data_IF_638310493113
#
_entry.id   IF_638310493113
#
_cell.length_a   1.000
_cell.length_b   1.000
_cell.length_c   1.000
_cell.angle_alpha   90.00
_cell.angle_beta   90.00
_cell.angle_gamma   90.00
#
_symmetry.space_group_name_H-M   'P 1'
#
loop_
_entity.id
_entity.type
_entity.pdbx_description
1 polymer ?
#
# COMPACT_ATOMS: atom_id res chain seq x y z
N UNK A 1 -15.92 22.94 22.78
CA UNK A 1 -15.91 20.68 22.65
C UNK A 1 -14.89 20.73 21.16
N UNK A 2 -13.46 20.34 21.53
CA UNK A 2 -11.95 19.83 20.84
C UNK A 2 -12.73 18.75 19.88
N UNK A 3 -12.87 18.59 19.37
CA UNK A 3 -13.07 17.52 17.79
C UNK A 3 -11.73 17.14 17.73
N UNK A 4 -11.12 15.76 18.61
CA UNK A 4 -9.52 15.23 17.66
C UNK A 4 -9.62 14.30 17.10
N UNK A 5 -10.57 13.48 16.78
CA UNK A 5 -10.90 11.73 16.34
C UNK A 5 -12.04 12.22 15.60
N UNK A 6 -12.20 11.86 14.20
CA UNK A 6 -13.04 11.63 13.19
C UNK A 6 -13.11 10.80 12.56
N UNK A 7 -14.13 9.92 12.23
CA UNK A 7 -14.36 8.33 11.53
C UNK A 7 -15.51 8.36 11.11
N UNK A 8 -15.94 8.39 9.80
CA UNK A 8 -16.95 8.77 8.97
C UNK A 8 -16.52 8.09 7.73
N UNK A 9 -17.41 7.93 6.73
CA UNK A 9 -17.60 7.00 5.34
C UNK A 9 -17.15 8.34 4.25
N UNK A 10 -17.17 8.36 2.91
CA UNK A 10 -16.74 9.42 2.10
C UNK A 10 -17.32 10.01 1.77
N UNK A 11 -18.83 9.92 2.08
CA UNK A 11 -20.08 10.52 1.86
C UNK A 11 -19.85 12.05 2.36
N UNK A 12 -18.76 12.12 3.38
CA UNK A 12 -18.95 13.72 3.86
C UNK A 12 -18.11 14.74 2.76
N UNK A 13 -17.26 13.76 1.55
CA UNK A 13 -17.11 14.59 0.49
C UNK A 13 -15.73 15.27 0.85
N UNK A 14 -15.33 16.01 -0.53
CA UNK A 14 -14.84 17.50 -0.44
C UNK A 14 -15.01 18.59 0.34
N UNK A 15 -16.12 18.95 0.29
CA UNK A 15 -17.17 19.76 1.19
C UNK A 15 -17.03 20.04 2.74
N UNK A 16 -17.10 18.53 2.88
CA UNK A 16 -16.93 18.51 4.38
C UNK A 16 -15.83 18.06 4.96
N UNK A 17 -15.00 17.28 4.49
CA UNK A 17 -13.13 17.51 4.64
C UNK A 17 -12.91 19.23 4.63
N UNK A 18 -13.03 20.11 3.82
CA UNK A 18 -13.00 21.63 3.92
C UNK A 18 -13.56 22.28 5.49
N UNK A 19 -14.96 21.81 5.57
CA UNK A 19 -14.87 22.40 6.75
C UNK A 19 -14.48 22.07 7.95
N UNK A 20 -13.95 20.70 8.48
CA UNK A 20 -13.11 19.87 8.94
C UNK A 20 -11.72 20.49 9.06
N UNK A 21 -10.97 21.08 7.98
CA UNK A 21 -10.31 21.60 7.87
C UNK A 21 -10.40 22.81 8.33
N UNK A 22 -11.46 23.56 8.33
CA UNK A 22 -11.00 25.06 8.92
C UNK A 22 -11.63 25.26 10.44
N UNK A 23 -12.54 24.46 10.85
CA UNK A 23 -12.88 24.37 12.48
C UNK A 23 -12.12 23.58 13.10
N UNK A 24 -11.90 22.44 12.57
CA UNK A 24 -11.31 21.16 13.96
C UNK A 24 -9.60 21.39 13.94
N UNK A 25 -9.12 22.39 14.31
CA UNK A 25 -7.72 22.63 14.42
C UNK A 25 -6.44 21.73 15.48
N UNK A 26 -7.48 21.18 16.21
CA UNK A 26 -6.99 20.23 17.39
C UNK A 26 -7.13 18.50 16.93
N UNK A 27 -7.64 18.28 15.63
CA UNK A 27 -7.67 17.10 14.73
C UNK A 27 -6.32 16.12 15.26
N UNK A 28 -6.00 15.17 15.38
CA UNK A 28 -5.24 14.17 15.74
C UNK A 28 -5.30 12.61 14.48
N UNK A 29 -6.85 12.55 14.56
CA UNK A 29 -7.03 11.08 13.84
C UNK A 29 -8.08 11.45 12.77
N UNK A 30 -7.60 11.37 11.57
CA UNK A 30 -8.81 11.37 10.64
C UNK A 30 -9.01 9.72 9.67
N UNK A 31 -10.17 9.10 9.96
CA UNK A 31 -10.58 8.17 8.98
C UNK A 31 -11.45 8.29 8.20
N UNK A 32 -11.68 7.99 6.91
CA UNK A 32 -12.51 8.01 6.24
C UNK A 32 -12.51 6.54 5.47
N UNK A 33 -13.58 5.47 5.65
CA UNK A 33 -14.07 4.83 4.92
C UNK A 33 -15.17 4.71 3.52
N UNK A 34 -14.91 3.86 2.93
CA UNK A 34 -15.45 3.45 1.84
C UNK A 34 -16.88 3.78 2.03
N UNK A 35 -17.76 4.37 1.56
CA UNK A 35 -18.84 3.95 1.72
C UNK A 35 -19.50 2.82 0.34
N UNK A 36 -21.10 2.50 0.45
CA UNK A 36 -21.39 1.82 -0.64
C UNK A 36 -21.49 1.61 -1.78
N UNK A 37 -20.85 1.08 -2.63
CA UNK A 37 -20.55 1.72 -4.53
C UNK A 37 -22.46 1.03 -4.29
N UNK A 38 -23.51 1.53 -4.11
CA UNK A 38 -24.15 1.62 -4.76
C UNK A 38 -24.99 2.30 -6.34
N UNK A 39 -24.70 1.55 -7.58
CA UNK A 39 -24.44 2.41 -9.13
C UNK A 39 -26.07 3.36 -8.93
N UNK A 40 -26.89 3.40 -8.08
CA UNK A 40 -28.45 3.68 -8.40
C UNK A 40 -27.93 4.76 -7.11
N UNK A 41 -26.84 5.21 -6.39
CA UNK A 41 -26.87 6.12 -5.70
C UNK A 41 -25.75 7.21 -6.54
N UNK A 42 -25.93 7.50 -7.38
CA UNK A 42 -25.23 8.73 -7.61
C UNK A 42 -24.90 10.03 -6.26
N UNK A 43 -23.43 9.77 -6.12
CA UNK A 43 -23.08 10.66 -4.78
C UNK A 43 -23.00 11.75 -5.37
N UNK A 44 -24.09 12.52 -5.61
CA UNK A 44 -24.47 14.02 -6.18
C UNK A 44 -22.85 14.90 -5.62
N UNK A 45 -22.44 14.46 -4.56
CA UNK A 45 -20.70 15.02 -4.42
C UNK A 45 -19.19 13.98 -4.62
N UNK A 46 -19.37 13.21 -5.49
CA UNK A 46 -18.13 13.17 -6.13
C UNK A 46 -17.17 12.42 -5.11
N UNK A 47 -17.60 11.80 -4.29
CA UNK A 47 -16.41 11.18 -2.57
C UNK A 47 -15.29 12.55 -2.30
N UNK A 48 -14.14 11.89 -1.96
CA UNK A 48 -13.06 12.36 -1.70
C UNK A 48 -12.04 12.44 -2.67
N UNK A 49 -11.74 13.72 -3.00
CA UNK A 49 -10.15 14.35 -4.11
C UNK A 49 -8.89 14.36 -3.48
N UNK A 50 -8.04 15.18 -3.65
CA UNK A 50 -7.02 16.09 -4.08
C UNK A 50 -7.58 17.20 -3.12
N UNK A 51 -8.90 17.87 -3.16
CA UNK A 51 -9.07 19.41 -2.58
C UNK A 51 -9.74 18.57 -1.05
N UNK A 52 -10.17 18.30 -0.86
CA UNK A 52 -10.29 17.96 0.79
C UNK A 52 -9.09 17.41 1.64
N UNK A 53 -8.52 16.43 0.77
CA UNK A 53 -7.26 16.28 1.38
C UNK A 53 -6.18 17.01 1.63
N UNK A 54 -6.01 18.15 0.71
CA UNK A 54 -5.01 19.28 0.75
C UNK A 54 -5.39 20.40 1.94
N UNK A 55 -7.31 20.24 2.22
CA UNK A 55 -7.93 20.95 2.99
C UNK A 55 -7.67 20.95 4.28
N UNK A 56 -7.55 19.28 4.48
CA UNK A 56 -7.18 18.74 6.23
C UNK A 56 -5.90 18.82 5.92
N UNK A 57 -4.93 18.96 4.89
CA UNK A 57 -3.43 18.84 5.55
C UNK A 57 -3.24 20.23 5.87
N UNK A 58 -3.62 21.45 5.26
CA UNK A 58 -3.37 22.68 5.43
C UNK A 58 -4.43 23.10 7.01
N UNK A 59 -5.38 22.65 7.33
CA UNK A 59 -5.91 23.19 8.38
C UNK A 59 -5.63 22.19 9.42
N UNK A 60 -5.35 21.11 9.24
CA UNK A 60 -5.35 20.32 10.88
C UNK A 60 -3.81 19.65 11.02
N UNK A 61 -3.08 20.85 11.32
CA UNK A 61 -1.41 20.57 11.57
C UNK A 61 -1.49 19.93 12.79
N UNK A 62 -1.81 18.84 13.78
CA UNK A 62 -1.66 18.18 15.00
C UNK A 62 -2.00 16.84 14.26
N UNK A 63 -2.17 16.40 13.20
CA UNK A 63 -2.70 15.16 12.66
C UNK A 63 -1.47 14.15 12.79
N UNK A 64 -1.63 12.89 13.65
CA UNK A 64 -0.99 11.63 13.75
C UNK A 64 -1.17 10.62 13.16
N UNK A 65 -2.78 10.65 12.37
CA UNK A 65 -3.27 9.06 11.75
C UNK A 65 -4.01 10.02 10.66
N UNK A 66 -3.69 9.66 9.33
CA UNK A 66 -4.83 9.87 7.70
C UNK A 66 -4.82 8.08 7.51
N UNK A 67 -6.31 7.80 7.41
CA UNK A 67 -6.56 6.63 6.77
C UNK A 67 -7.89 7.15 5.83
N UNK A 68 -7.42 7.06 4.57
CA UNK A 68 -8.67 7.37 3.48
C UNK A 68 -9.24 6.56 2.12
N UNK A 69 -10.27 6.45 1.98
CA UNK A 69 -10.77 6.05 0.46
C UNK A 69 -10.52 7.41 -0.52
N UNK A 70 -10.10 7.36 -1.67
CA UNK A 70 -10.28 8.38 -2.32
C UNK A 70 -10.36 7.91 -3.72
N UNK A 71 -11.09 9.26 -4.18
CA UNK A 71 -12.15 8.75 -5.63
C UNK A 71 -10.70 9.85 -6.85
N UNK A 72 -10.01 10.41 -6.23
CA UNK A 72 -9.39 11.15 -6.99
C UNK A 72 -7.82 11.39 -6.59
N UNK A 73 -6.97 12.06 -6.81
CA UNK A 73 -5.53 12.22 -5.95
C UNK A 73 -4.60 13.08 -6.79
N UNK A 74 -3.34 13.53 -6.85
CA UNK A 74 -2.37 14.40 -6.90
C UNK A 74 -1.28 14.71 -6.11
N UNK A 75 0.01 14.75 -7.03
CA UNK A 75 1.24 14.72 -6.19
C UNK A 75 1.28 15.86 -5.44
N UNK A 76 0.61 16.83 -5.75
CA UNK A 76 0.22 18.28 -4.88
C UNK A 76 0.02 18.09 -3.68
N UNK A 77 -1.49 17.15 -3.55
CA UNK A 77 -2.21 17.29 -2.06
C UNK A 77 -0.91 16.36 -1.39
N UNK A 78 -0.39 14.95 -1.93
CA UNK A 78 0.88 14.43 -0.87
C UNK A 78 1.83 15.28 -0.40
N UNK A 79 2.03 16.26 -1.40
CA UNK A 79 2.86 17.34 -1.02
C UNK A 79 2.51 18.40 0.07
N UNK A 80 1.29 18.61 -0.03
CA UNK A 80 0.77 19.50 0.70
C UNK A 80 0.94 18.75 2.48
N UNK A 81 0.36 17.23 2.63
CA UNK A 81 0.14 16.24 3.68
C UNK A 81 2.01 16.65 3.96
N UNK A 82 2.79 16.02 3.40
CA UNK A 82 4.19 16.30 3.68
C UNK A 82 5.21 17.43 4.32
N UNK A 83 4.17 18.79 3.59
CA UNK A 83 4.39 20.14 4.48
C UNK A 83 4.00 20.51 5.41
N UNK A 84 2.67 20.02 5.69
CA UNK A 84 1.94 20.73 6.74
C UNK A 84 1.77 19.77 7.83
N UNK A 85 1.96 18.24 7.78
CA UNK A 85 1.51 17.15 8.67
C UNK A 85 2.57 16.94 9.68
N UNK A 86 3.59 17.51 10.04
CA UNK A 86 4.61 17.17 10.49
C UNK A 86 4.62 16.03 11.76
N UNK A 87 3.64 15.61 12.45
CA UNK A 87 3.45 14.64 13.02
C UNK A 87 2.90 13.66 12.91
N UNK A 88 2.44 13.46 11.99
CA UNK A 88 2.11 12.07 11.09
C UNK A 88 2.75 11.03 11.30
N UNK A 89 2.17 9.87 11.99
CA UNK A 89 2.94 8.79 12.60
C UNK A 89 2.55 7.15 11.49
N UNK A 90 1.27 7.47 11.19
CA UNK A 90 0.27 6.45 10.20
C UNK A 90 -0.75 6.86 9.18
N UNK A 91 -0.20 6.70 7.66
CA UNK A 91 -0.64 7.64 6.47
C UNK A 91 -0.83 6.06 5.84
N UNK A 92 -2.35 6.28 5.45
CA UNK A 92 -2.72 5.15 5.15
C UNK A 92 -3.94 5.86 3.39
N UNK A 93 -3.94 5.75 2.25
CA UNK A 93 -4.39 6.04 0.83
C UNK A 93 -4.87 4.60 0.40
N UNK A 94 -5.84 4.78 -0.01
CA UNK A 94 -6.48 4.06 -1.08
C UNK A 94 -7.23 4.49 -2.12
N UNK A 95 -6.60 4.34 -3.36
CA UNK A 95 -7.35 5.36 -4.31
C UNK A 95 -8.15 4.21 -4.83
N UNK A 96 -9.36 4.27 -5.37
CA UNK A 96 -10.61 3.66 -5.48
C UNK A 96 -10.66 3.91 -6.88
N UNK A 97 -11.32 2.55 -7.48
CA UNK A 97 -11.14 2.50 -9.16
C UNK A 97 -12.59 3.04 -9.85
N UNK A 98 -13.37 4.57 -9.09
CA UNK A 98 -14.54 4.67 -9.94
C UNK A 98 -14.43 5.78 -10.92
N UNK A 99 -12.96 6.45 -10.91
CA UNK A 99 -12.91 7.44 -12.36
C UNK A 99 -12.34 6.68 -13.27
N UNK A 100 -12.40 7.55 -14.47
CA UNK A 100 -11.62 6.72 -15.07
C UNK A 100 -10.02 7.29 -15.42
N UNK A 101 -10.05 8.56 -15.69
CA UNK A 101 -9.31 8.97 -15.28
C UNK A 101 -8.57 9.95 -14.33
N UNK A 102 -7.49 10.14 -13.90
CA UNK A 102 -7.20 10.41 -12.27
C UNK A 102 -6.20 11.38 -12.95
N UNK A 103 -6.35 12.74 -11.76
CA UNK A 103 -5.91 14.43 -12.43
C UNK A 103 -4.24 13.90 -12.63
N UNK A 104 -3.71 13.27 -11.40
CA UNK A 104 -1.96 13.69 -11.70
C UNK A 104 -1.12 12.23 -11.43
N UNK A 105 -1.43 11.17 -12.04
CA UNK A 105 -0.20 9.88 -12.18
C UNK A 105 0.80 9.57 -13.65
N UNK A 106 2.05 9.05 -12.93
CA UNK A 106 2.29 9.33 -11.40
C UNK A 106 2.85 9.68 -10.58
N UNK A 107 2.26 9.18 -9.31
CA UNK A 107 2.32 10.02 -8.10
C UNK A 107 3.75 9.91 -7.32
N UNK A 108 4.89 9.98 -8.33
CA UNK A 108 6.33 9.72 -8.07
C UNK A 108 6.93 10.64 -6.66
N UNK A 109 6.61 12.10 -7.34
CA UNK A 109 6.92 13.04 -6.37
C UNK A 109 6.34 13.16 -5.45
N UNK A 110 5.33 13.61 -4.85
CA UNK A 110 4.17 13.36 -4.17
C UNK A 110 4.44 12.31 -2.88
N UNK A 111 4.65 11.29 -3.53
CA UNK A 111 5.04 10.01 -2.78
C UNK A 111 6.47 10.24 -1.77
N UNK A 112 7.50 11.04 -2.48
CA UNK A 112 8.72 11.36 -2.48
C UNK A 112 8.81 12.22 -1.19
N UNK A 113 7.56 13.15 -1.60
CA UNK A 113 7.87 14.99 -0.73
C UNK A 113 6.79 14.54 0.84
N UNK A 114 5.66 13.48 0.55
CA UNK A 114 5.05 13.00 1.86
C UNK A 114 6.16 12.75 2.95
N UNK A 115 6.93 11.40 2.47
CA UNK A 115 8.08 10.71 2.96
C UNK A 115 8.76 11.34 3.80
N UNK A 116 9.61 12.49 2.76
CA UNK A 116 10.68 13.56 3.21
C UNK A 116 10.23 14.39 4.27
N UNK A 117 8.75 14.93 4.26
CA UNK A 117 8.15 15.70 4.97
C UNK A 117 7.91 15.19 6.20
N UNK A 118 7.58 13.77 6.64
CA UNK A 118 6.62 13.34 7.75
C UNK A 118 7.64 12.22 8.31
N UNK A 119 8.72 12.80 8.96
CA UNK A 119 9.92 12.04 9.46
C UNK A 119 9.25 11.11 10.61
N UNK A 120 8.43 10.75 11.51
CA UNK A 120 7.75 11.15 12.49
C UNK A 120 6.70 9.28 12.08
N UNK A 121 7.07 9.15 10.45
CA UNK A 121 5.93 7.89 10.47
C UNK A 121 6.40 7.16 10.80
N UNK A 122 5.72 5.63 11.17
CA UNK A 122 6.22 4.26 11.28
C UNK A 122 5.22 3.15 10.73
N UNK A 123 4.20 3.78 10.17
CA UNK A 123 3.20 3.30 8.82
C UNK A 123 2.28 3.98 7.68
N UNK A 124 2.69 3.09 6.81
CA UNK A 124 2.82 4.00 5.56
C UNK A 124 1.97 3.18 4.42
N UNK A 125 0.52 3.30 4.14
CA UNK A 125 0.00 2.35 3.06
C UNK A 125 -0.42 3.53 1.91
N UNK A 126 -0.25 2.45 0.75
CA UNK A 126 -0.47 3.29 -0.44
C UNK A 126 -1.10 1.78 -1.53
N UNK A 127 -2.54 2.38 -1.32
CA UNK A 127 -2.82 1.40 -2.44
C UNK A 127 -3.53 2.43 -3.90
N UNK A 128 -3.16 1.93 -5.07
CA UNK A 128 -3.26 2.77 -6.20
C UNK A 128 -4.22 1.86 -7.45
N UNK A 129 -3.91 2.46 -8.50
CA UNK A 129 -4.09 1.81 -9.95
C UNK A 129 -3.02 1.27 -10.29
N UNK A 130 -2.94 0.56 -11.24
CA UNK A 130 -1.94 0.24 -12.46
C UNK A 130 -1.18 1.57 -13.14
N UNK A 131 -0.12 2.11 -12.77
CA UNK A 131 0.31 3.48 -13.29
C UNK A 131 0.62 4.08 -12.48
N UNK A 132 0.10 3.91 -11.01
CA UNK A 132 -0.51 4.86 -10.16
C UNK A 132 0.92 5.32 -9.65
N UNK A 133 2.32 4.58 -9.69
CA UNK A 133 3.15 4.84 -8.76
C UNK A 133 4.35 4.08 -10.02
N UNK A 134 5.86 4.79 -10.42
CA UNK A 134 6.15 3.90 -11.22
C UNK A 134 7.97 3.39 -10.73
N UNK A 135 8.38 2.88 -10.92
CA UNK A 135 9.33 2.15 -10.43
C UNK A 135 10.78 3.09 -10.06
N UNK A 136 10.51 4.66 -10.20
CA UNK A 136 11.28 5.45 -9.70
C UNK A 136 10.37 5.81 -8.52
N UNK A 137 9.40 6.13 -8.63
CA UNK A 137 8.62 6.72 -7.43
C UNK A 137 8.24 5.48 -6.06
N UNK A 138 8.50 3.62 -6.59
CA UNK A 138 8.78 3.44 -5.83
C UNK A 138 10.04 2.88 -4.92
N UNK A 139 10.87 3.60 -5.48
CA UNK A 139 12.83 3.87 -5.34
C UNK A 139 12.51 4.27 -4.41
N UNK A 140 11.75 5.76 -4.70
CA UNK A 140 11.97 6.77 -3.31
C UNK A 140 11.62 6.63 -2.48
N UNK A 141 10.04 5.81 -2.50
CA UNK A 141 9.40 5.13 -1.23
C UNK A 141 10.42 4.34 -0.48
N UNK A 142 11.52 3.33 -0.49
CA UNK A 142 12.59 2.93 -0.23
C UNK A 142 13.71 4.00 0.23
N UNK A 143 13.69 4.49 -0.19
CA UNK A 143 15.14 5.78 -0.05
C UNK A 143 14.72 6.35 1.27
N UNK A 144 13.40 6.82 1.21
CA UNK A 144 12.96 7.57 2.31
C UNK A 144 12.08 6.83 3.46
N UNK A 145 12.25 5.63 3.80
CA UNK A 145 11.62 4.57 4.79
C UNK A 145 12.18 4.09 5.54
N UNK A 146 13.24 5.28 5.99
CA UNK A 146 14.10 4.86 6.93
C UNK A 146 13.69 5.16 8.53
N UNK A 147 12.45 5.40 8.89
CA UNK A 147 11.43 4.93 9.92
C UNK A 147 10.59 4.57 10.11
N UNK A 148 9.89 3.71 8.89
CA UNK A 148 8.37 2.95 8.55
C UNK A 148 9.34 1.63 9.48
N UNK A 149 8.03 1.13 9.53
CA UNK A 149 8.18 -0.27 10.29
C UNK A 149 7.19 -1.27 9.54
N UNK A 150 5.84 -0.53 8.95
CA UNK A 150 5.01 -1.26 8.79
C UNK A 150 4.55 -0.36 7.58
N UNK A 151 4.18 -1.34 5.79
CA UNK A 151 4.02 -1.32 4.61
C UNK A 151 2.52 -1.98 4.30
N UNK A 152 1.88 -1.15 3.56
CA UNK A 152 1.18 -1.95 2.11
C UNK A 152 1.11 -0.96 1.48
N UNK A 153 1.34 -1.66 0.29
CA UNK A 153 1.61 -1.48 -0.88
C UNK A 153 0.70 -1.70 -2.26
N UNK A 154 0.03 -1.10 -2.78
CA UNK A 154 -1.11 -2.29 -3.86
C UNK A 154 -1.19 -1.26 -5.12
N UNK A 155 -0.87 -2.56 -6.24
CA UNK A 155 -0.51 -1.66 -7.96
C UNK A 155 0.35 -1.31 -7.62
N UNK A 156 1.64 -0.95 -6.96
CA UNK A 156 2.67 -0.04 -7.02
C UNK A 156 4.40 -0.71 -8.06
N UNK A 157 4.61 -0.16 -8.81
CA UNK A 157 5.68 -0.28 -9.29
C UNK A 157 5.34 -1.04 -10.63
N UNK A 158 6.42 -1.07 -11.53
CA UNK A 158 6.08 -1.88 -13.12
C UNK A 158 6.48 -2.45 -13.26
N UNK A 159 8.34 -2.87 -12.73
CA UNK A 159 9.28 -3.82 -12.77
C UNK A 159 9.69 -4.18 -11.67
N UNK A 160 10.26 -6.10 -11.70
CA UNK A 160 10.96 -6.29 -10.73
C UNK A 160 12.22 -5.52 -10.21
N UNK A 161 12.49 -4.53 -11.12
CA UNK A 161 14.04 -3.82 -10.61
C UNK A 161 13.49 -2.45 -9.89
N UNK A 162 11.94 -1.87 -10.13
CA UNK A 162 11.61 -1.62 -9.18
C UNK A 162 11.45 -1.59 -7.25
N UNK A 163 11.07 -3.15 -7.91
CA UNK A 163 10.94 -3.65 -6.23
C UNK A 163 12.35 -4.09 -5.38
N UNK A 164 13.17 -3.70 -6.35
CA UNK A 164 14.39 -4.41 -5.75
C UNK A 164 15.10 -3.18 -5.08
N UNK A 165 14.99 -2.05 -6.04
CA UNK A 165 15.58 -0.51 -5.39
C UNK A 165 14.59 -0.15 -4.73
N UNK A 166 13.28 -0.29 -4.54
CA UNK A 166 12.55 -0.27 -3.33
C UNK A 166 13.01 -0.80 -1.88
N UNK A 167 13.54 -2.30 -2.26
CA UNK A 167 13.93 -2.91 -1.14
C UNK A 167 14.94 -2.34 -0.12
N UNK A 168 15.93 -2.01 -0.88
CA UNK A 168 17.30 -1.64 -1.06
C UNK A 168 17.57 -0.15 -0.04
N UNK A 169 16.63 -0.08 0.31
CA UNK A 169 16.17 1.42 0.97
C UNK A 169 15.65 0.76 2.51
N UNK A 170 14.85 -0.39 2.30
CA UNK A 170 14.02 -0.43 3.45
C UNK A 170 14.40 -1.14 4.68
N UNK A 171 15.69 -0.51 5.21
CA UNK A 171 16.26 -0.32 6.51
C UNK A 171 15.60 -1.37 8.05
N UNK A 172 14.39 -0.60 7.79
CA UNK A 172 13.43 -0.77 9.37
C UNK A 172 12.23 -1.41 9.42
N UNK A 173 12.07 -1.63 7.86
CA UNK A 173 11.09 -2.70 7.79
C UNK A 173 10.52 -3.33 8.46
N UNK A 174 9.68 -3.86 9.27
CA UNK A 174 9.05 -4.92 9.85
C UNK A 174 8.10 -5.81 9.32
N UNK A 175 7.15 -5.50 8.70
CA UNK A 175 5.94 -5.75 8.19
C UNK A 175 5.72 -5.44 6.72
N UNK A 176 5.35 -6.12 5.75
CA UNK A 176 5.29 -5.59 4.57
C UNK A 176 4.43 -6.54 3.94
N UNK A 177 3.15 -5.65 3.31
CA UNK A 177 2.06 -6.20 2.33
C UNK A 177 2.15 -5.93 1.43
N UNK A 178 1.82 -6.67 0.10
CA UNK A 178 2.15 -6.31 -0.91
C UNK A 178 0.53 -6.99 -2.05
N UNK A 179 -0.10 -6.26 -2.53
CA UNK A 179 -1.34 -6.00 -3.29
C UNK A 179 -1.35 -5.58 -4.78
N UNK A 180 -1.41 -7.16 -5.93
CA UNK A 180 -1.75 -6.63 -7.43
C UNK A 180 -0.56 -6.06 -7.58
N UNK A 181 0.47 -6.60 -6.89
CA UNK A 181 1.91 -5.83 -8.33
C UNK A 181 2.27 -6.84 -9.28
N UNK A 182 2.98 -6.64 -10.29
CA UNK A 182 3.56 -6.74 -11.18
C UNK A 182 4.79 -8.00 -11.11
N UNK A 183 4.98 -8.41 -9.76
CA UNK A 183 6.32 -8.69 -9.67
C UNK A 183 6.85 -10.34 -9.52
N UNK A 184 7.91 -10.61 -9.93
CA UNK A 184 8.18 -12.70 -9.91
C UNK A 184 7.75 -12.68 -8.54
N UNK A 185 7.80 -13.85 -8.41
CA UNK A 185 8.18 -14.57 -7.35
C UNK A 185 9.81 -14.51 -7.28
N UNK A 186 10.66 -15.03 -8.01
CA UNK A 186 12.22 -14.55 -7.51
C UNK A 186 12.42 -12.95 -7.26
N UNK A 187 12.11 -12.06 -8.20
CA UNK A 187 11.89 -10.66 -7.38
C UNK A 187 11.63 -10.52 -6.13
N UNK A 188 10.57 -10.84 -5.63
CA UNK A 188 9.69 -10.46 -4.31
C UNK A 188 10.93 -11.96 -3.12
N UNK A 189 11.56 -12.81 -3.97
CA UNK A 189 12.53 -13.76 -3.07
C UNK A 189 13.58 -12.66 -2.55
N UNK A 190 14.38 -12.30 -3.53
CA UNK A 190 15.98 -11.37 -3.74
C UNK A 190 15.25 -9.73 -3.50
N UNK A 191 14.39 -9.62 -3.26
CA UNK A 191 14.02 -8.25 -1.79
C UNK A 191 13.73 -8.26 -1.03
N UNK A 192 13.00 -9.63 -0.45
CA UNK A 192 13.04 -9.71 0.72
C UNK A 192 14.15 -10.11 1.68
N UNK A 193 15.14 -10.84 0.94
CA UNK A 193 16.35 -10.71 1.50
C UNK A 193 17.12 -9.72 1.99
N UNK A 194 16.88 -8.79 0.55
CA UNK A 194 17.79 -7.28 1.17
C UNK A 194 17.29 -6.78 2.45
N UNK A 195 16.29 -6.57 3.17
CA UNK A 195 15.57 -6.36 4.07
C UNK A 195 15.63 -6.63 5.54
N UNK A 196 16.93 -6.60 5.98
CA UNK A 196 17.32 -7.08 7.45
C UNK A 196 16.24 -7.17 8.76
N UNK A 197 15.44 -6.14 8.86
CA UNK A 197 14.54 -6.33 9.82
C UNK A 197 13.65 -6.83 9.95
N UNK A 198 13.02 -7.21 8.58
CA UNK A 198 11.93 -7.95 8.13
C UNK A 198 11.39 -9.09 8.68
N UNK A 199 10.30 -9.06 9.18
CA UNK A 199 9.47 -10.10 10.44
C UNK A 199 8.51 -10.87 9.52
N UNK A 200 7.65 -10.08 8.65
CA UNK A 200 6.58 -10.52 8.85
C UNK A 200 6.63 -9.92 7.11
N UNK A 201 5.77 -10.82 5.92
CA UNK A 201 5.63 -10.72 4.54
C UNK A 201 4.25 -11.32 4.04
N UNK A 202 3.25 -10.54 3.93
CA UNK A 202 2.41 -11.03 2.83
C UNK A 202 2.57 -10.54 1.78
N UNK A 203 2.21 -11.38 0.54
CA UNK A 203 1.89 -10.68 -0.80
C UNK A 203 0.51 -11.61 -1.31
N UNK A 204 -0.25 -10.88 -1.83
CA UNK A 204 -1.40 -11.28 -2.76
C UNK A 204 -1.30 -11.17 -4.44
N UNK A 205 -1.88 -11.28 -5.51
CA UNK A 205 -1.65 -10.58 -6.85
C UNK A 205 -0.17 -10.69 -7.03
N UNK A 206 0.77 -11.26 -7.69
CA UNK A 206 1.94 -11.63 -8.42
C UNK A 206 2.03 -12.58 -9.34
N UNK A 207 2.92 -12.67 -10.00
CA UNK A 207 3.92 -12.95 -11.22
C UNK A 207 3.91 -14.79 -10.65
N UNK A 208 3.31 -15.88 -10.07
CA UNK A 208 3.13 -16.66 -9.13
C UNK A 208 3.46 -17.51 -10.51
N UNK A 209 4.35 -19.00 -9.83
CA UNK A 209 4.33 -19.83 -10.77
C UNK A 209 3.52 -20.99 -9.74
N UNK A 210 3.19 -22.09 -10.70
CA UNK A 210 2.12 -23.22 -9.92
C UNK A 210 3.26 -23.87 -8.70
N UNK A 211 4.23 -23.76 -8.87
CA UNK A 211 4.98 -24.68 -7.63
C UNK A 211 5.67 -24.04 -6.76
N UNK A 212 5.61 -22.69 -6.69
CA UNK A 212 6.43 -21.32 -5.76
C UNK A 212 8.02 -21.82 -5.61
N UNK A 213 8.66 -22.23 -6.53
CA UNK A 213 10.41 -22.80 -6.39
C UNK A 213 10.97 -21.66 -5.80
N UNK A 214 10.38 -20.31 -6.76
CA UNK A 214 11.65 -19.40 -6.77
C UNK A 214 11.50 -18.58 -5.10
N UNK A 215 10.19 -19.02 -4.62
CA UNK A 215 10.37 -17.89 -2.77
C UNK A 215 11.57 -18.91 -2.34
N UNK A 216 11.75 -20.12 -2.80
CA UNK A 216 12.77 -20.86 -1.76
C UNK A 216 13.90 -20.23 -1.64
N UNK A 217 14.65 -18.55 -2.74
CA UNK A 217 15.51 -17.86 -2.77
C UNK A 217 15.66 -17.31 -1.10
N UNK A 218 14.10 -17.16 -0.65
CA UNK A 218 14.24 -16.24 0.30
C UNK A 218 14.68 -17.04 1.52
N UNK A 219 14.25 -18.59 1.59
CA UNK A 219 14.52 -19.39 2.96
C UNK A 219 15.93 -19.22 3.71
N UNK A 220 15.41 -18.98 4.67
CA UNK A 220 16.46 -18.54 6.16
C UNK A 220 16.37 -19.23 7.19
N UNK A 221 17.29 -19.92 8.27
CA UNK A 221 16.75 -20.20 9.56
C UNK A 221 15.36 -19.12 10.27
N UNK A 222 14.41 -20.09 10.95
CA UNK A 222 13.70 -19.53 11.32
C UNK A 222 12.80 -19.10 10.66
N UNK A 223 12.88 -18.47 9.43
CA UNK A 223 11.92 -17.93 8.64
C UNK A 223 11.07 -19.19 7.67
N UNK A 224 9.69 -18.77 7.78
CA UNK A 224 8.83 -20.19 7.78
C UNK A 224 8.18 -19.33 6.37
N UNK A 225 7.44 -20.19 5.37
CA UNK A 225 7.54 -20.03 3.88
C UNK A 225 5.80 -20.52 3.61
N UNK A 226 4.71 -19.77 3.63
CA UNK A 226 3.80 -20.67 3.06
C UNK A 226 3.08 -19.99 1.84
N UNK A 227 3.06 -20.97 0.82
CA UNK A 227 2.63 -20.27 -0.43
C UNK A 227 0.80 -21.06 -0.57
N UNK A 228 0.31 -20.50 -1.42
CA UNK A 228 -1.17 -20.79 -2.16
C UNK A 228 -0.66 -20.44 -3.35
N UNK A 229 -0.99 -21.60 -3.84
CA UNK A 229 -0.75 -21.92 -5.57
C UNK A 229 -2.07 -21.01 -5.78
N UNK A 230 -1.90 -19.87 -7.43
CA UNK A 230 -2.64 -19.69 -8.09
C UNK A 230 -3.94 -21.05 -8.42
N UNK A 231 -5.14 -20.45 -8.63
CA UNK A 231 -5.98 -21.33 -9.20
C UNK A 231 -5.74 -21.76 -10.97
N UNK A 232 -6.08 -23.02 -11.08
CA UNK A 232 -5.53 -23.40 -12.33
C UNK A 232 -6.64 -22.58 -13.50
N UNK A 233 -7.55 -22.36 -13.07
CA UNK A 233 -8.86 -22.08 -14.16
C UNK A 233 -8.72 -20.31 -14.84
N UNK A 234 -7.78 -19.59 -13.69
CA UNK A 234 -6.97 -18.18 -14.12
C UNK A 234 -5.74 -18.26 -15.25
N UNK A 235 -5.52 -19.53 -14.47
CA UNK A 235 -4.01 -19.58 -15.70
C UNK A 235 -4.06 -19.54 -16.90
N UNK A 236 -3.20 -18.45 -17.37
CA UNK A 236 -2.87 -18.10 -18.66
C UNK A 236 -3.84 -16.77 -19.61
N UNK A 237 -4.83 -16.04 -18.80
CA UNK A 237 -5.33 -15.10 -19.02
C UNK A 237 -4.33 -13.90 -18.89
N UNK A 238 -4.38 -13.49 -20.41
CA UNK A 238 -3.67 -12.24 -20.84
C UNK A 238 -4.43 -10.86 -20.36
N UNK A 239 -4.45 -9.44 -20.16
CA UNK A 239 -4.63 -8.27 -19.73
C UNK A 239 -5.05 -7.89 -21.47
N UNK A 240 -5.47 -7.08 -21.64
CA UNK A 240 -5.78 -6.27 -22.65
C UNK A 240 -4.23 -5.82 -23.77
N UNK A 241 -3.18 -5.68 -23.35
CA UNK A 241 -2.14 -5.38 -23.66
C UNK A 241 -1.13 -6.03 -23.93
N UNK A 242 -1.59 -7.20 -23.37
CA UNK A 242 -0.97 -8.70 -23.86
C UNK A 242 0.55 -9.49 -22.27
N UNK A 243 0.44 -8.56 -21.39
CA UNK A 243 0.64 -8.84 -20.34
C UNK A 243 0.18 -10.00 -19.31
N UNK A 244 1.05 -10.59 -18.95
CA UNK A 244 0.00 -12.04 -17.90
C UNK A 244 -0.47 -11.18 -16.69
N UNK A 245 -1.96 -11.23 -16.41
CA UNK A 245 -2.65 -11.24 -15.57
C UNK A 245 -2.12 -11.35 -14.10
N UNK A 246 -2.04 -10.44 -13.06
CA UNK A 246 -1.25 -10.67 -11.77
C UNK A 246 -2.89 -11.74 -11.48
N UNK A 247 -1.84 -12.65 -10.99
CA UNK A 247 -3.07 -13.81 -10.38
C UNK A 247 -3.54 -13.61 -8.90
N UNK A 248 -4.58 -12.84 -8.79
CA UNK A 248 -5.21 -12.29 -7.62
C UNK A 248 -5.53 -13.07 -6.56
N UNK A 249 -5.16 -14.59 -6.80
CA UNK A 249 -5.58 -15.27 -6.04
C UNK A 249 -4.39 -16.66 -5.13
N UNK A 250 -3.35 -16.24 -6.01
CA UNK A 250 -2.24 -16.71 -5.61
C UNK A 250 -1.24 -15.97 -3.78
N UNK A 251 -1.31 -16.75 -3.62
CA UNK A 251 -0.73 -15.76 -2.08
C UNK A 251 0.74 -16.25 -1.25
N UNK A 252 1.22 -15.49 -0.88
CA UNK A 252 2.89 -15.83 -0.66
C UNK A 252 2.39 -15.13 1.48
N UNK A 253 3.14 -15.83 2.14
CA UNK A 253 2.56 -15.76 3.95
C UNK A 253 4.31 -15.84 4.30
N UNK A 254 5.14 -14.89 4.45
CA UNK A 254 6.39 -15.41 5.34
C UNK A 254 6.83 -14.63 6.63
N UNK A 255 7.32 -15.49 7.44
CA UNK A 255 7.18 -14.70 8.88
C UNK A 255 8.54 -15.45 9.53
N UNK A 256 9.00 -14.55 10.99
CA UNK A 256 9.89 -15.93 11.59
C UNK A 256 9.22 -15.94 12.40
N UNK A 257 9.97 -17.19 12.72
CA UNK A 257 9.30 -18.39 14.45
C UNK A 257 10.06 -18.87 14.66
N UNK A 258 10.53 -19.33 16.28
CA UNK A 258 10.83 -20.01 16.99
C UNK A 258 10.13 -21.27 17.13
N UNK A 259 9.19 -21.31 16.85
CA UNK A 259 8.23 -22.73 16.98
C UNK A 259 8.51 -24.01 15.72
N UNK A 260 9.17 -23.05 14.69
CA UNK A 260 9.23 -23.67 13.70
C UNK A 260 7.68 -23.58 13.20
N UNK A 261 7.55 -24.65 12.20
CA UNK A 261 6.48 -24.64 11.25
C UNK A 261 5.31 -25.13 11.91
N UNK A 262 4.08 -24.58 11.36
CA UNK A 262 2.92 -25.03 12.09
C UNK A 262 2.56 -26.31 11.75
N UNK A 263 1.49 -27.18 12.13
CA UNK A 263 1.12 -28.47 11.92
C UNK A 263 -0.07 -28.62 10.55
N UNK A 264 -0.84 -27.59 11.51
CA UNK A 264 -2.53 -27.40 11.20
C UNK A 264 -2.93 -26.22 9.73
N UNK A 265 -2.05 -26.78 8.53
CA UNK A 265 -2.08 -26.18 7.37
C UNK A 265 -3.50 -26.59 6.80
N UNK A 266 -4.35 -25.81 6.47
CA UNK A 266 -5.43 -26.23 4.98
C UNK A 266 -4.60 -26.71 4.21
N UNK A 267 -6.01 -27.62 3.46
CA UNK A 267 -5.50 -28.14 2.11
C UNK A 267 -5.21 -27.20 0.99
N UNK A 268 -5.37 -25.83 1.17
CA UNK A 268 -5.14 -24.74 -0.23
C UNK A 268 -3.66 -24.19 0.25
N UNK A 269 -3.13 -24.46 1.32
CA UNK A 269 -1.57 -24.04 2.15
C UNK A 269 -0.19 -24.74 1.34
N UNK A 270 0.48 -24.80 0.31
CA UNK A 270 1.65 -25.34 0.26
C UNK A 270 2.99 -24.45 1.52
N UNK A 271 3.16 -25.77 2.75
CA UNK A 271 4.47 -25.07 3.02
C UNK A 271 5.50 -25.43 2.41
N UNK A 272 6.93 -24.26 2.06
CA UNK A 272 7.95 -24.39 1.54
C UNK A 272 9.17 -24.30 2.15
N UNK A 273 10.01 -25.39 1.94
CA UNK A 273 11.39 -25.40 2.91
C UNK A 273 12.35 -25.80 1.77
N UNK A 274 13.41 -25.69 2.54
CA UNK A 274 14.85 -26.03 2.17
C UNK A 274 14.56 -27.86 1.69
N UNK A 275 15.59 -28.14 0.80
CA UNK A 275 15.48 -29.89 0.73
C UNK A 275 16.90 -30.02 1.66
#
# INVERSE_FOLDING_TARGET
>A
MYIMKIFVRNVIGDRGLGVVGDTCKKLQRLRVERGEDDPGMQEEEGGISQVGLTAIAVGCRELENIAAYVSDITNGALESIGTFCKNLHDFRLVLLDRQETITDLPLDNGARALLRGCTKLRRFALYLRPGGLSDVGLGYIGQHSGTIQYMLLGNVGQTDGGLISFAAGCRNLRKLELRSCCFSERALALAIRQMPSLRYVWVQGYRASQTGRDLMLMARPFWNIEFTPPSTETAGRLMEDGEPCVDRQAQVLAYYSLSGKRSDYPQSVVPLYPA
#
